data_IF_605740069441
#
_entry.id   IF_605740069441
#
_cell.length_a   1.000
_cell.length_b   1.000
_cell.length_c   1.000
_cell.angle_alpha   90.00
_cell.angle_beta   90.00
_cell.angle_gamma   90.00
#
_symmetry.space_group_name_H-M   'P 1'
#
loop_
_entity.id
_entity.type
_entity.pdbx_description
1 polymer ?
#
# COMPACT_ATOMS: atom_id res chain seq x y z
N UNK A 1 10.81 6.67 57.98
CA UNK A 1 11.69 6.32 56.78
C UNK A 1 11.73 6.80 55.88
N UNK A 2 12.85 6.40 54.74
CA UNK A 2 13.01 6.72 54.01
C UNK A 2 11.69 6.71 52.60
N UNK A 3 10.96 7.33 52.52
CA UNK A 3 9.94 7.58 51.18
C UNK A 3 10.92 8.05 50.21
N UNK A 4 10.98 7.22 49.25
CA UNK A 4 12.09 7.58 48.16
C UNK A 4 10.99 7.30 47.08
N UNK A 5 9.69 7.81 46.82
CA UNK A 5 8.92 7.90 45.73
C UNK A 5 9.81 8.34 44.69
N UNK A 6 9.87 7.70 43.58
CA UNK A 6 10.84 8.34 42.17
C UNK A 6 10.36 6.90 40.94
N UNK A 7 8.72 7.13 41.18
CA UNK A 7 7.82 6.97 39.63
C UNK A 7 8.40 8.20 39.18
N UNK A 8 9.43 8.21 37.93
CA UNK A 8 9.89 9.07 37.13
C UNK A 8 8.78 8.95 36.42
N UNK A 9 7.62 10.05 36.85
CA UNK A 9 6.32 10.46 35.68
C UNK A 9 6.52 9.98 34.04
N UNK A 10 6.39 8.84 33.73
CA UNK A 10 6.12 8.62 32.44
C UNK A 10 4.73 9.19 31.90
N UNK A 11 5.65 10.11 31.27
CA UNK A 11 4.53 10.98 30.17
C UNK A 11 4.33 10.09 28.99
N UNK A 12 3.28 9.93 28.77
CA UNK A 12 2.87 9.12 27.58
C UNK A 12 2.19 9.87 26.58
N UNK A 13 3.29 10.59 25.53
CA UNK A 13 2.47 11.31 24.54
C UNK A 13 1.97 10.55 23.72
N UNK A 14 1.24 10.90 23.28
CA UNK A 14 -0.16 9.98 22.70
C UNK A 14 -0.04 10.15 20.80
N UNK A 15 0.27 11.61 20.97
CA UNK A 15 0.74 11.66 19.14
C UNK A 15 1.15 11.09 18.75
N UNK A 16 0.57 11.09 17.13
CA UNK A 16 1.96 10.74 16.43
C UNK A 16 3.15 11.42 15.94
N UNK A 17 4.27 10.91 15.94
CA UNK A 17 5.73 11.26 15.89
C UNK A 17 5.71 11.52 13.66
N UNK A 18 7.07 12.36 14.15
CA UNK A 18 7.31 12.75 12.84
C UNK A 18 7.80 11.46 11.69
N UNK A 19 7.35 10.03 12.35
CA UNK A 19 7.35 9.22 11.44
C UNK A 19 5.98 8.16 11.12
N UNK A 20 4.95 8.98 11.97
CA UNK A 20 3.82 8.22 11.33
C UNK A 20 3.46 7.18 12.65
N UNK A 21 4.41 7.38 13.32
CA UNK A 21 4.00 5.83 14.60
C UNK A 21 4.29 7.11 16.28
N UNK A 22 3.71 6.19 17.03
CA UNK A 22 3.20 6.66 18.00
C UNK A 22 4.61 7.29 19.01
N UNK A 23 4.98 8.24 19.58
CA UNK A 23 5.76 9.06 20.54
C UNK A 23 5.90 8.65 21.76
N UNK A 24 5.65 7.29 22.26
CA UNK A 24 5.97 6.59 23.22
C UNK A 24 7.40 7.01 23.92
N UNK A 25 8.05 6.64 25.14
CA UNK A 25 9.46 6.24 25.71
C UNK A 25 9.43 5.26 26.89
N UNK A 26 10.20 4.18 26.60
CA UNK A 26 10.94 3.67 27.73
C UNK A 26 11.38 4.30 28.77
N UNK A 27 10.98 4.07 29.84
CA UNK A 27 11.80 4.35 31.10
C UNK A 27 13.49 4.00 30.69
N UNK A 28 14.22 5.32 31.50
CA UNK A 28 15.71 5.04 31.33
C UNK A 28 16.01 3.72 33.09
N UNK A 29 15.16 3.18 33.37
CA UNK A 29 15.41 2.42 33.91
C UNK A 29 14.91 0.66 33.20
N UNK A 30 14.24 0.94 32.21
CA UNK A 30 14.42 -0.50 31.17
C UNK A 30 15.42 -0.98 31.36
N UNK A 31 15.42 -2.95 31.27
CA UNK A 31 16.62 -3.27 30.65
C UNK A 31 15.93 -4.74 29.81
N UNK A 32 15.81 -5.51 29.14
CA UNK A 32 15.78 -6.17 28.10
C UNK A 32 16.86 -7.75 29.05
N UNK A 33 15.66 -8.44 29.46
CA UNK A 33 16.44 -9.46 30.18
C UNK A 33 16.09 -11.04 29.68
N UNK A 34 15.96 -11.53 28.23
CA UNK A 34 15.58 -12.51 27.41
C UNK A 34 14.39 -11.99 26.37
N UNK A 35 14.30 -13.08 25.72
CA UNK A 35 13.41 -13.21 24.41
C UNK A 35 12.40 -14.67 24.82
N UNK A 36 12.58 -14.50 25.91
CA UNK A 36 10.67 -15.95 26.19
C UNK A 36 10.07 -15.20 27.50
N UNK A 37 9.13 -16.03 27.16
CA UNK A 37 7.42 -15.66 28.03
C UNK A 37 7.87 -15.76 29.77
N UNK A 38 7.85 -14.52 29.94
CA UNK A 38 8.43 -13.70 31.20
C UNK A 38 9.65 -12.75 31.56
N UNK A 39 10.50 -12.55 30.34
CA UNK A 39 11.52 -11.19 30.30
C UNK A 39 10.85 -9.99 29.89
N UNK A 40 12.05 -9.31 29.73
CA UNK A 40 11.51 -8.12 29.00
C UNK A 40 12.25 -8.06 27.59
N UNK A 41 11.67 -7.90 26.84
CA UNK A 41 12.05 -8.51 25.26
C UNK A 41 13.23 -7.09 24.70
N UNK A 42 13.46 -7.59 23.88
CA UNK A 42 14.81 -6.71 23.31
C UNK A 42 14.34 -5.43 22.54
N UNK A 43 15.25 -4.58 22.72
CA UNK A 43 14.29 -3.19 22.06
C UNK A 43 15.49 -3.48 20.75
N UNK A 44 14.78 -2.74 20.08
CA UNK A 44 15.11 -2.34 18.09
C UNK A 44 15.39 -0.46 18.13
N UNK A 45 16.30 -0.32 17.56
CA UNK A 45 16.35 1.54 17.16
C UNK A 45 16.98 2.09 15.72
N UNK A 46 16.27 3.02 15.59
CA UNK A 46 16.61 3.58 14.23
C UNK A 46 16.60 2.52 12.74
N UNK A 47 15.31 2.11 12.95
CA UNK A 47 14.91 0.87 11.52
C UNK A 47 14.23 2.05 10.97
N UNK A 48 13.80 1.49 9.72
CA UNK A 48 12.89 1.70 8.42
C UNK A 48 11.85 1.26 8.27
N UNK A 49 10.84 1.09 7.72
CA UNK A 49 9.05 0.95 8.00
C UNK A 49 9.18 0.77 5.99
N UNK A 50 7.75 1.04 5.82
CA UNK A 50 6.86 0.13 4.74
C UNK A 50 7.34 1.69 3.52
N UNK A 51 6.88 2.91 4.54
CA UNK A 51 6.64 3.97 3.72
C UNK A 51 8.30 5.17 3.68
N UNK A 52 9.36 4.03 3.96
CA UNK A 52 10.31 4.75 4.05
C UNK A 52 10.76 5.90 5.03
N UNK A 53 9.78 5.71 6.36
CA UNK A 53 10.33 6.21 7.80
C UNK A 53 11.49 5.65 7.88
N UNK A 54 12.49 6.83 8.48
CA UNK A 54 13.49 6.39 9.40
C UNK A 54 13.54 6.73 10.61
N UNK A 55 14.07 5.95 11.47
CA UNK A 55 14.37 6.11 12.97
C UNK A 55 12.42 5.30 13.93
N UNK A 56 12.44 4.55 13.47
CA UNK A 56 10.87 3.25 13.96
C UNK A 56 11.80 2.61 14.90
N UNK A 57 11.44 3.38 15.83
CA UNK A 57 11.85 2.35 17.08
C UNK A 57 10.95 1.48 18.28
N UNK A 58 11.62 0.25 18.88
CA UNK A 58 10.51 -0.29 19.52
C UNK A 58 9.72 0.66 20.66
N UNK A 59 10.57 1.07 21.22
CA UNK A 59 10.68 1.86 22.26
C UNK A 59 9.34 2.91 22.56
N UNK A 60 9.07 3.29 20.93
CA UNK A 60 7.97 4.51 20.95
C UNK A 60 6.65 4.10 20.89
N UNK A 61 6.38 2.80 21.22
CA UNK A 61 5.25 1.72 21.71
C UNK A 61 4.84 1.27 22.61
N UNK A 62 5.99 2.13 23.79
CA UNK A 62 5.52 1.83 25.14
C UNK A 62 4.56 2.24 25.82
N UNK A 63 3.85 1.32 26.60
CA UNK A 63 2.73 1.34 27.08
C UNK A 63 1.47 0.71 26.19
N UNK A 64 1.43 -0.02 25.09
CA UNK A 64 0.96 -0.81 24.70
C UNK A 64 1.23 -2.11 24.02
N UNK A 65 -0.26 -3.00 24.27
CA UNK A 65 0.03 -4.10 24.22
C UNK A 65 0.79 -4.42 22.49
N UNK A 66 1.45 -5.24 22.26
CA UNK A 66 2.38 -5.41 21.12
C UNK A 66 2.39 -6.53 20.56
N UNK A 67 1.68 -7.37 19.20
CA UNK A 67 2.22 -8.62 18.45
C UNK A 67 2.96 -8.26 17.66
N UNK A 68 4.63 -8.94 18.18
CA UNK A 68 5.82 -8.78 17.42
C UNK A 68 6.05 -10.07 16.56
N UNK A 69 5.65 -10.06 15.31
CA UNK A 69 5.96 -10.67 14.17
C UNK A 69 7.17 -11.01 13.43
N UNK A 70 7.88 -12.43 13.46
CA UNK A 70 9.17 -12.09 12.82
C UNK A 70 9.27 -13.19 11.46
N UNK A 71 9.24 -12.90 10.53
CA UNK A 71 9.63 -13.66 9.13
C UNK A 71 10.63 -13.04 8.09
N UNK A 72 10.18 -13.44 7.26
CA UNK A 72 10.65 -12.92 5.55
C UNK A 72 9.48 -13.18 4.41
N UNK A 73 9.99 -12.68 3.47
CA UNK A 73 9.15 -12.39 2.23
C UNK A 73 8.83 -13.66 1.67
N UNK A 74 9.95 -14.38 1.12
CA UNK A 74 9.72 -15.65 0.93
C UNK A 74 9.17 -16.88 1.80
N UNK A 75 8.92 -16.37 2.80
CA UNK A 75 8.39 -17.42 3.77
C UNK A 75 6.62 -17.95 3.77
N UNK A 76 6.34 -19.20 2.79
CA UNK A 76 4.87 -19.24 2.48
C UNK A 76 4.29 -19.46 3.82
N UNK A 77 4.48 -19.76 5.19
CA UNK A 77 4.03 -19.85 6.62
C UNK A 77 3.56 -18.41 7.03
N UNK A 78 4.53 -17.13 6.83
CA UNK A 78 4.60 -15.37 7.27
C UNK A 78 3.42 -15.43 6.00
N UNK A 79 3.53 -15.20 5.04
CA UNK A 79 2.58 -15.13 3.74
C UNK A 79 0.88 -15.47 4.32
N UNK A 80 1.00 -16.92 4.65
CA UNK A 80 -0.21 -17.04 5.24
C UNK A 80 -0.85 -16.62 6.59
N UNK A 81 0.12 -15.76 7.06
CA UNK A 81 -0.13 -15.07 8.55
C UNK A 81 -0.83 -13.81 8.16
N UNK A 82 0.20 -13.11 7.01
CA UNK A 82 -0.39 -11.61 6.80
C UNK A 82 -1.68 -11.96 6.44
N UNK A 83 -2.26 -12.71 5.36
CA UNK A 83 -3.03 -12.36 4.80
C UNK A 83 -4.74 -12.48 5.80
N UNK A 84 -4.39 -12.94 7.16
CA UNK A 84 -5.28 -12.58 8.33
C UNK A 84 -5.19 -11.21 9.35
N UNK A 85 -3.96 -10.80 8.71
CA UNK A 85 -3.15 -9.77 10.05
C UNK A 85 -3.93 -8.77 10.55
N UNK A 86 -4.31 -7.87 9.45
CA UNK A 86 -5.05 -6.31 9.32
C UNK A 86 -6.08 -6.53 10.11
N UNK A 87 -6.83 -7.47 9.33
CA UNK A 87 -8.18 -7.74 9.87
C UNK A 87 -8.28 -8.41 12.01
N UNK A 88 -6.71 -9.08 12.23
CA UNK A 88 -6.77 -9.53 13.45
C UNK A 88 -6.24 -8.02 14.34
N UNK A 89 -5.53 -7.37 14.13
CA UNK A 89 -5.17 -5.85 14.20
C UNK A 89 -6.70 -5.10 14.94
N UNK A 90 -7.20 -4.45 13.82
CA UNK A 90 -8.46 -3.90 14.16
C UNK A 90 -9.67 -5.09 14.50
N UNK A 91 -9.62 -5.62 14.28
CA UNK A 91 -11.08 -6.41 15.22
C UNK A 91 -10.07 -6.59 16.96
N UNK A 92 -8.89 -6.41 16.99
CA UNK A 92 -8.61 -6.17 18.08
C UNK A 92 -8.54 -5.29 19.04
N UNK A 93 -8.41 -4.19 18.34
CA UNK A 93 -8.45 -2.87 18.92
C UNK A 93 -10.49 -2.02 19.02
N UNK A 94 -10.67 -2.73 17.75
CA UNK A 94 -12.22 -2.78 17.65
C UNK A 94 -12.81 -3.52 18.73
N UNK A 95 -12.44 -4.18 19.65
CA UNK A 95 -13.09 -5.59 20.85
C UNK A 95 -12.59 -4.90 22.27
N UNK A 96 -11.53 -4.10 22.41
CA UNK A 96 -10.87 -3.95 23.60
C UNK A 96 -10.83 -2.47 23.67
N UNK A 97 -11.66 -1.43 24.13
CA UNK A 97 -11.85 -0.01 24.93
C UNK A 97 -10.57 -0.62 25.98
N UNK A 98 -10.07 -1.17 26.62
CA UNK A 98 -8.78 -1.29 27.68
C UNK A 98 -7.88 -0.99 27.28
N UNK A 99 -7.17 -1.17 26.09
CA UNK A 99 -5.42 -1.43 25.85
C UNK A 99 -5.48 -0.52 24.74
N UNK A 100 -4.40 0.22 24.24
CA UNK A 100 -3.67 0.09 23.12
C UNK A 100 -3.19 -1.23 22.04
N UNK A 101 -3.56 -1.53 21.28
CA UNK A 101 -2.67 -3.22 20.41
C UNK A 101 -2.18 -2.33 19.29
N UNK A 102 -1.10 -3.08 19.02
CA UNK A 102 -0.31 -2.95 17.97
C UNK A 102 0.18 -4.30 17.66
N UNK A 103 -0.49 -4.28 16.10
CA UNK A 103 0.98 -5.53 15.20
C UNK A 103 2.12 -4.68 14.74
N UNK A 104 3.25 -5.30 14.99
CA UNK A 104 4.49 -4.82 14.03
C UNK A 104 4.91 -6.58 13.80
N UNK A 105 5.15 -6.00 12.29
CA UNK A 105 6.24 -7.04 11.71
C UNK A 105 7.50 -6.67 11.51
N UNK A 106 8.17 -8.02 11.30
CA UNK A 106 10.02 -7.30 10.97
C UNK A 106 10.20 -8.42 9.82
N UNK A 107 10.49 -8.05 8.92
CA UNK A 107 10.40 -9.15 7.79
C UNK A 107 12.20 -8.61 7.54
N UNK A 108 13.46 -10.01 7.46
CA UNK A 108 14.12 -9.92 7.43
C UNK A 108 14.98 -10.20 6.34
N UNK A 109 14.08 -10.55 5.50
CA UNK A 109 14.68 -10.89 3.70
C UNK A 109 13.64 -10.80 2.93
N UNK A 110 13.80 -10.52 1.74
CA UNK A 110 12.80 -10.56 0.25
C UNK A 110 12.53 -11.80 -0.73
N UNK A 111 12.09 -11.44 -1.50
CA UNK A 111 11.38 -12.92 -2.16
C UNK A 111 12.54 -13.92 -2.40
N UNK A 112 14.07 -13.25 -2.75
CA UNK A 112 15.18 -14.04 -2.99
C UNK A 112 15.96 -14.29 -1.78
N UNK A 113 16.00 -14.29 -0.51
CA UNK A 113 17.12 -14.73 0.65
C UNK A 113 18.02 -13.56 0.71
N UNK A 114 17.63 -12.50 0.18
CA UNK A 114 19.33 -10.98 0.65
C UNK A 114 18.18 -10.31 1.45
N UNK A 115 18.77 -8.88 2.13
CA UNK A 115 18.25 -8.46 2.79
C UNK A 115 17.06 -7.50 2.88
N UNK A 116 16.06 -7.60 2.97
CA UNK A 116 14.64 -7.10 3.45
C UNK A 116 15.04 -5.33 3.24
N UNK A 117 14.45 -4.54 2.10
CA UNK A 117 14.34 -3.23 2.30
C UNK A 117 12.48 -2.48 2.32
N UNK A 118 12.92 -1.49 2.04
CA UNK A 118 11.85 -0.22 1.73
C UNK A 118 10.77 -0.93 0.57
N UNK A 119 11.18 -1.21 -0.35
CA UNK A 119 10.31 -1.81 -1.61
C UNK A 119 10.57 -3.34 -1.09
N UNK A 120 10.47 -4.42 -0.37
CA UNK A 120 9.90 -5.45 0.50
C UNK A 120 8.81 -5.10 1.19
N UNK A 121 9.18 -4.31 2.04
CA UNK A 121 8.17 -3.18 3.04
C UNK A 121 6.52 -3.05 2.25
N UNK A 122 7.22 -2.36 0.97
CA UNK A 122 5.80 -1.26 0.58
C UNK A 122 5.63 -2.38 -0.07
N UNK A 123 5.78 -3.34 -0.66
CA UNK A 123 5.02 -4.22 -1.50
C UNK A 123 4.29 -6.04 -0.49
N UNK A 124 4.76 -6.07 0.17
CA UNK A 124 4.20 -6.77 1.44
C UNK A 124 2.81 -5.56 2.12
N UNK A 125 3.24 -4.88 2.24
CA UNK A 125 2.02 -3.64 2.97
C UNK A 125 0.76 -3.88 0.99
N UNK A 126 1.23 -3.72 0.37
CA UNK A 126 -0.03 -3.63 -0.29
C UNK A 126 -0.17 -4.89 -0.46
N UNK A 127 0.64 -6.48 -0.75
CA UNK A 127 -0.10 -7.65 -1.01
C UNK A 127 -1.19 -8.14 -0.16
N UNK A 128 -0.78 -7.61 1.51
CA UNK A 128 -1.92 -7.68 2.61
C UNK A 128 -2.73 -7.02 3.16
N UNK A 129 -2.48 -5.63 2.39
CA UNK A 129 -3.28 -4.43 2.66
C UNK A 129 -3.00 -4.17 4.49
N UNK A 130 -2.19 -4.39 4.51
CA UNK A 130 -0.82 -3.82 5.89
C UNK A 130 -1.17 -2.85 6.16
N UNK A 131 -1.41 -2.34 7.64
CA UNK A 131 -1.64 -0.49 7.69
C UNK A 131 -0.50 -0.33 9.00
N UNK A 132 -0.07 -1.37 9.80
CA UNK A 132 0.86 -1.40 10.78
C UNK A 132 2.03 -1.20 10.21
N UNK A 133 3.08 -0.93 11.26
CA UNK A 133 4.63 -1.15 11.39
C UNK A 133 5.23 -2.32 10.48
N UNK A 134 5.61 -2.60 9.55
CA UNK A 134 6.48 -3.68 9.12
C UNK A 134 8.35 -2.89 9.11
N UNK A 135 8.65 -3.51 9.38
CA UNK A 135 10.09 -3.34 9.94
C UNK A 135 11.17 -3.79 9.12
N UNK A 136 12.14 -3.06 7.75
CA UNK A 136 12.68 -3.67 6.63
C UNK A 136 14.44 -3.06 7.35
N UNK A 137 15.50 -3.44 6.10
CA UNK A 137 16.82 -3.21 6.27
C UNK A 137 17.33 -3.87 7.71
N UNK A 138 18.63 -3.34 7.64
CA UNK A 138 19.73 -4.27 8.53
C UNK A 138 19.03 -4.37 9.90
N UNK A 139 18.49 -3.45 10.71
CA UNK A 139 17.70 -3.33 11.89
C UNK A 139 16.73 -4.86 12.18
N UNK A 140 16.14 -5.45 10.94
CA UNK A 140 15.43 -6.62 10.86
C UNK A 140 16.06 -7.64 11.35
N UNK A 141 17.38 -7.92 10.72
CA UNK A 141 17.84 -8.90 11.06
C UNK A 141 18.83 -9.15 12.45
N UNK A 142 18.65 -7.70 13.57
CA UNK A 142 19.02 -7.65 14.12
C UNK A 142 17.73 -7.68 15.09
N UNK A 143 17.07 -7.69 15.26
CA UNK A 143 16.00 -7.81 15.66
C UNK A 143 15.38 -9.29 15.61
N UNK A 144 15.71 -9.95 14.84
CA UNK A 144 15.79 -11.24 14.67
C UNK A 144 16.79 -12.21 15.09
N UNK A 145 17.78 -11.38 15.20
CA UNK A 145 19.23 -12.07 15.87
C UNK A 145 18.98 -12.13 17.69
N UNK A 146 18.22 -10.63 18.20
CA UNK A 146 18.14 -10.42 19.59
C UNK A 146 16.91 -11.46 20.06
N UNK A 147 15.66 -11.42 19.31
CA UNK A 147 14.49 -12.43 19.78
C UNK A 147 15.12 -13.26 19.37
N UNK A 148 16.05 -14.18 19.29
CA UNK A 148 16.32 -15.38 18.99
C UNK A 148 15.53 -16.10 18.13
N UNK A 149 15.01 -16.00 17.15
CA UNK A 149 14.10 -16.47 15.86
C UNK A 149 15.03 -17.44 14.82
N UNK A 150 14.85 -18.19 14.80
CA UNK A 150 15.09 -19.25 14.17
C UNK A 150 14.36 -20.40 13.85
N UNK A 151 12.83 -20.13 13.19
CA UNK A 151 11.64 -20.46 12.50
C UNK A 151 10.17 -19.42 12.40
N UNK A 152 10.15 -19.70 11.23
CA UNK A 152 9.06 -18.58 10.92
C UNK A 152 7.98 -18.79 10.22
N UNK A 153 6.67 -17.56 10.59
CA UNK A 153 6.78 -16.85 11.89
C UNK A 153 7.23 -17.39 13.07
N UNK A 154 7.55 -16.08 13.98
CA UNK A 154 7.89 -16.51 15.08
C UNK A 154 6.80 -15.33 15.92
N UNK A 155 5.92 -14.99 16.48
CA UNK A 155 5.48 -14.42 17.60
C UNK A 155 5.54 -14.02 18.55
N UNK A 156 5.59 -13.03 19.19
CA UNK A 156 5.86 -12.51 20.76
C UNK A 156 4.50 -11.46 20.96
N UNK A 157 3.97 -11.96 22.43
CA UNK A 157 3.22 -10.50 22.44
C UNK A 157 3.71 -10.11 23.93
N UNK A 158 3.43 -9.06 23.66
CA UNK A 158 4.53 -7.45 24.52
C UNK A 158 3.67 -7.06 25.44
N UNK A 159 3.24 -6.77 26.48
CA UNK A 159 2.32 -6.44 27.46
C UNK A 159 2.96 -4.75 27.22
N UNK A 160 2.27 -3.94 28.10
CA UNK A 160 2.50 -2.20 27.92
C UNK A 160 3.90 -2.29 28.74
N UNK A 161 4.61 -2.82 29.45
CA UNK A 161 5.64 -2.74 30.00
C UNK A 161 7.33 -3.70 29.15
N UNK A 162 6.66 -4.00 27.79
CA UNK A 162 7.01 -5.17 26.83
C UNK A 162 7.88 -6.09 27.50
N UNK A 163 7.29 -6.71 28.60
CA UNK A 163 7.22 -8.16 29.35
C UNK A 163 6.78 -8.79 28.53
N UNK A 164 7.48 -9.95 27.80
CA UNK A 164 6.92 -11.06 27.27
C UNK A 164 5.74 -11.87 27.46
N UNK A 165 4.41 -11.82 27.17
CA UNK A 165 3.33 -12.68 28.07
C UNK A 165 3.33 -14.01 26.96
N UNK A 166 3.30 -14.48 25.57
CA UNK A 166 3.43 -15.35 25.13
C UNK A 166 4.67 -15.29 23.83
N UNK A 167 4.96 -16.37 23.36
CA UNK A 167 5.86 -16.88 22.41
C UNK A 167 5.48 -18.07 21.96
N UNK A 168 5.24 -17.82 20.48
CA UNK A 168 4.91 -18.83 19.43
C UNK A 168 4.98 -18.63 18.04
N UNK A 169 5.74 -20.16 17.16
CA UNK A 169 6.86 -20.41 16.32
C UNK A 169 6.19 -21.54 15.15
N UNK A 170 6.03 -20.66 14.11
CA UNK A 170 5.34 -21.15 13.07
C UNK A 170 4.04 -20.68 13.30
N UNK A 171 2.76 -20.86 11.82
CA UNK A 171 1.41 -20.22 12.11
C UNK A 171 0.25 -21.02 12.33
N UNK A 172 -0.36 -21.07 12.82
CA UNK A 172 -1.27 -22.01 13.88
C UNK A 172 -2.69 -21.60 13.08
N UNK A 173 -3.01 -20.67 12.54
CA UNK A 173 -3.98 -20.14 12.19
C UNK A 173 -4.56 -19.05 12.54
N UNK A 174 -5.39 -18.52 12.15
CA UNK A 174 -5.68 -17.02 12.87
C UNK A 174 -6.63 -17.03 14.40
N UNK A 175 -7.09 -18.12 14.11
CA UNK A 175 -7.92 -18.77 14.99
C UNK A 175 -6.94 -18.58 16.52
N UNK A 176 -5.89 -19.52 16.02
CA UNK A 176 -4.52 -19.48 17.28
C UNK A 176 -3.74 -18.46 17.73
N UNK A 177 -3.79 -17.82 16.49
CA UNK A 177 -2.87 -16.51 16.71
C UNK A 177 -3.82 -15.27 17.58
N UNK A 178 -5.12 -15.04 17.13
CA UNK A 178 -5.93 -14.20 18.16
C UNK A 178 -5.89 -15.15 19.61
N UNK A 179 -6.19 -15.89 19.53
CA UNK A 179 -6.24 -16.54 20.68
C UNK A 179 -4.81 -16.59 21.79
N UNK A 180 -3.75 -16.43 21.21
CA UNK A 180 -2.61 -16.04 21.89
C UNK A 180 -2.24 -14.57 21.87
N UNK A 181 -2.60 -13.46 21.25
CA UNK A 181 -3.04 -12.24 22.00
C UNK A 181 -3.52 -12.11 23.22
N UNK A 182 -5.45 -12.52 23.51
CA UNK A 182 -6.09 -12.99 24.54
C UNK A 182 -5.29 -13.65 25.31
N UNK A 183 -4.70 -14.71 25.35
CA UNK A 183 -4.49 -14.76 26.51
C UNK A 183 -2.75 -14.11 26.89
N UNK A 184 -1.89 -13.33 26.66
CA UNK A 184 -1.39 -12.64 26.34
C UNK A 184 -1.73 -11.67 27.43
N UNK A 185 -2.77 -10.76 26.81
CA UNK A 185 -3.80 -9.66 27.56
C UNK A 185 -4.16 -10.53 28.98
N UNK A 186 -4.78 -10.98 28.86
CA UNK A 186 -5.40 -12.13 30.13
C UNK A 186 -4.41 -12.56 31.32
N UNK A 187 -3.03 -12.63 30.82
CA UNK A 187 -2.09 -12.66 31.78
C UNK A 187 -1.65 -11.31 32.46
N UNK A 188 -1.57 -10.15 31.30
CA UNK A 188 -0.93 -8.86 32.30
C UNK A 188 -2.16 -8.05 33.29
N UNK A 189 -3.78 -8.49 32.68
CA UNK A 189 -4.54 -8.20 33.27
C UNK A 189 -4.77 -9.14 34.64
N UNK A 190 -4.75 -10.30 34.68
CA UNK A 190 -4.41 -10.79 35.93
C UNK A 190 -3.27 -10.47 36.87
N UNK A 191 -2.06 -9.72 36.31
CA UNK A 191 -0.84 -9.54 36.98
C UNK A 191 -1.22 -7.48 37.81
N UNK A 192 -1.72 -6.99 36.84
CA UNK A 192 -2.62 -5.63 36.77
C UNK A 192 -3.82 -5.61 37.25
N UNK A 193 -4.59 -5.74 37.88
CA UNK A 193 -6.01 -5.87 37.85
C UNK A 193 -6.75 -4.51 37.54
N UNK A 194 -5.77 -3.65 38.03
CA UNK A 194 -6.11 -1.75 38.21
C UNK A 194 -5.47 -1.25 37.44
N UNK A 195 -4.99 -1.93 36.42
CA UNK A 195 -4.12 -0.62 35.46
C UNK A 195 -5.39 -0.13 34.14
N UNK A 196 -5.54 1.22 33.48
CA UNK A 196 -5.92 1.95 33.10
C UNK A 196 -5.19 2.20 31.99
N UNK A 197 -5.60 2.39 30.81
CA UNK A 197 -4.90 2.98 29.28
C UNK A 197 -4.18 4.30 29.58
N UNK A 198 -2.83 4.34 29.57
CA UNK A 198 -2.42 5.69 29.28
C UNK A 198 -2.56 6.44 28.31
N UNK A 199 -2.78 6.10 26.70
CA UNK A 199 -3.46 6.77 26.16
C UNK A 199 -4.84 6.16 26.00
N UNK A 200 -5.65 7.00 25.23
CA UNK A 200 -7.05 6.14 24.58
C UNK A 200 -6.68 5.36 23.51
N UNK A 201 -7.50 4.65 22.82
CA UNK A 201 -6.88 4.05 21.70
C UNK A 201 -6.89 4.67 20.68
N UNK A 202 -5.56 4.20 19.57
CA UNK A 202 -5.03 4.84 18.46
C UNK A 202 -6.46 4.73 17.38
N UNK A 203 -7.39 5.83 17.33
CA UNK A 203 -8.07 6.07 16.30
C UNK A 203 -7.72 7.06 15.60
N UNK A 204 -6.72 6.69 14.62
CA UNK A 204 -6.51 6.66 13.43
C UNK A 204 -7.83 6.78 13.55
N UNK A 205 -8.11 8.14 12.38
CA UNK A 205 -9.21 8.13 11.68
C UNK A 205 -9.63 7.02 10.61
N UNK A 206 -9.57 5.72 10.15
CA UNK A 206 -9.70 4.73 10.10
C UNK A 206 -11.00 4.65 9.08
N UNK A 207 -11.32 5.79 8.33
CA UNK A 207 -12.35 5.93 7.11
C UNK A 207 -12.16 4.92 6.41
N UNK A 208 -13.24 3.93 6.10
CA UNK A 208 -13.08 2.51 5.50
C UNK A 208 -12.86 2.80 3.81
N UNK A 209 -11.85 3.41 3.10
CA UNK A 209 -11.77 3.69 1.57
C UNK A 209 -10.52 4.32 1.71
N UNK A 210 -9.78 5.02 2.58
CA UNK A 210 -8.92 5.95 2.33
C UNK A 210 -7.17 5.45 2.20
N UNK A 211 -6.34 4.78 0.78
CA UNK A 211 -5.54 5.05 0.60
C UNK A 211 -4.41 3.98 1.84
N UNK A 212 -3.42 5.38 2.51
CA UNK A 212 -2.51 4.16 3.12
C UNK A 212 -3.80 3.86 4.96
N UNK A 213 -4.63 4.04 4.70
CA UNK A 213 -5.96 3.86 5.96
C UNK A 213 -5.32 4.82 7.05
N UNK A 214 -4.94 5.97 6.52
CA UNK A 214 -4.60 7.37 7.66
C UNK A 214 -5.41 8.24 7.35
N UNK A 215 -6.15 9.47 8.54
CA UNK A 215 -5.64 10.56 8.06
C UNK A 215 -5.60 11.23 9.60
N UNK A 216 -4.23 11.92 9.15
CA UNK A 216 -3.68 12.57 10.08
C UNK A 216 -3.86 14.10 10.18
N UNK A 217 -4.00 14.95 11.58
CA UNK A 217 -4.13 15.96 12.25
C UNK A 217 -3.81 17.13 10.37
N UNK A 218 -5.00 17.18 10.28
CA UNK A 218 -4.97 18.30 8.83
C UNK A 218 -4.82 17.66 7.51
N UNK A 219 -5.72 16.77 7.44
CA UNK A 219 -5.94 15.80 6.40
C UNK A 219 -7.25 15.83 6.34
N UNK A 220 -8.09 15.42 4.89
CA UNK A 220 -9.37 15.15 5.09
C UNK A 220 -9.20 14.15 4.18
N UNK A 221 -10.61 12.76 3.80
CA UNK A 221 -10.41 11.87 3.37
C UNK A 221 -11.96 11.62 2.51
N UNK A 222 -11.53 10.86 1.53
CA UNK A 222 -12.78 10.33 0.85
C UNK A 222 -13.23 8.94 1.22
N UNK A 223 -14.72 8.87 2.14
CA UNK A 223 -15.25 7.98 2.53
C UNK A 223 -15.33 6.66 1.33
N UNK A 224 -15.21 6.46 0.74
CA UNK A 224 -15.51 5.58 -0.78
C UNK A 224 -14.26 4.30 -1.05
N UNK A 225 -14.95 3.29 -0.75
CA UNK A 225 -13.62 2.32 -0.31
C UNK A 225 -12.23 2.25 -2.08
N UNK A 226 -11.80 3.13 -1.85
CA UNK A 226 -10.48 3.43 -3.19
C UNK A 226 -9.98 4.54 -2.61
N UNK A 227 -10.48 5.62 -1.93
CA UNK A 227 -9.82 7.13 -2.08
C UNK A 227 -8.58 7.11 -1.76
N UNK A 228 -7.99 8.44 -1.06
CA UNK A 228 -6.76 8.66 -0.63
C UNK A 228 -6.93 9.90 0.62
N UNK A 229 -5.91 10.47 1.50
CA UNK A 229 -5.45 10.83 2.01
C UNK A 229 -5.02 11.98 1.66
N UNK A 230 -5.50 13.23 1.85
CA UNK A 230 -5.33 14.47 1.34
C UNK A 230 -3.85 15.62 2.58
N UNK A 231 -3.00 14.75 2.17
CA UNK A 231 -1.87 15.59 3.19
C UNK A 231 -1.52 17.43 2.90
N UNK A 232 -1.54 17.75 3.91
CA UNK A 232 -0.62 18.78 4.32
C UNK A 232 -1.18 19.71 2.68
N UNK A 233 -2.61 20.43 2.74
CA UNK A 233 -3.46 21.45 2.00
C UNK A 233 -3.38 22.56 2.56
N UNK A 234 -2.57 23.87 2.47
CA UNK A 234 -3.10 24.79 2.67
C UNK A 234 -4.40 25.65 1.10
N UNK A 235 -5.40 25.26 1.84
CA UNK A 235 -6.53 25.21 0.52
C UNK A 235 -6.96 23.89 0.20
N UNK A 236 -8.07 23.48 0.16
CA UNK A 236 -8.63 22.77 -0.86
C UNK A 236 -10.09 22.69 -1.41
N UNK A 237 -10.45 22.00 -2.28
CA UNK A 237 -11.82 21.70 -2.89
C UNK A 237 -12.28 22.53 -4.38
N UNK A 238 -13.13 22.28 -5.37
CA UNK A 238 -13.80 20.99 -5.49
C UNK A 238 -14.70 21.50 -6.91
N UNK A 239 -15.64 20.73 -7.28
CA UNK A 239 -16.62 19.57 -7.32
C UNK A 239 -17.21 19.18 -9.19
N UNK A 240 -17.35 18.22 -9.08
CA UNK A 240 -18.55 17.81 -10.26
C UNK A 240 -19.32 16.64 -10.72
N UNK A 241 -18.99 15.61 -9.51
CA UNK A 241 -19.69 13.96 -9.25
C UNK A 241 -18.97 13.43 -8.31
N UNK A 242 -18.51 13.60 -7.46
CA UNK A 242 -17.54 12.69 -6.38
C UNK A 242 -16.52 13.70 -5.88
N UNK A 243 -16.47 14.12 -5.28
CA UNK A 243 -15.35 15.31 -4.27
C UNK A 243 -15.79 16.35 -3.49
N UNK A 244 -17.04 15.40 -2.30
CA UNK A 244 -17.14 16.84 -1.31
C UNK A 244 -16.75 16.54 0.35
N UNK A 245 -16.25 17.31 1.12
CA UNK A 245 -16.82 18.15 1.87
C UNK A 245 -17.38 19.53 1.29
N UNK A 246 -17.73 20.42 2.32
CA UNK A 246 -18.94 20.99 1.52
C UNK A 246 -18.44 22.82 1.99
N UNK A 247 -18.77 23.45 0.55
CA UNK A 247 -19.00 24.87 0.31
C UNK A 247 -18.15 26.67 1.04
N UNK A 248 -17.58 26.73 1.67
CA UNK A 248 -16.10 27.58 1.83
C UNK A 248 -14.54 27.22 1.51
N UNK A 249 -14.23 26.94 0.56
CA UNK A 249 -12.84 27.02 0.11
C UNK A 249 -13.20 27.57 -1.38
N UNK A 250 -12.38 28.28 -2.12
CA UNK A 250 -12.25 28.52 -3.78
C UNK A 250 -11.40 28.51 -4.09
N UNK A 251 -10.68 27.76 -4.38
CA UNK A 251 -9.30 27.80 -5.83
C UNK A 251 -9.46 28.24 -6.65
N UNK A 252 -8.26 28.76 -7.42
CA UNK A 252 -8.02 28.69 -9.13
C UNK A 252 -7.71 27.53 -10.07
N UNK A 253 -8.51 27.02 -11.06
CA UNK A 253 -8.55 26.07 -11.50
C UNK A 253 -7.56 25.25 -12.47
N UNK A 254 -6.93 26.43 -12.59
CA UNK A 254 -6.21 27.09 -14.71
C UNK A 254 -4.79 25.80 -15.09
N UNK A 255 -5.00 25.01 -13.84
CA UNK A 255 -3.58 24.14 -14.24
C UNK A 255 -3.57 22.49 -14.29
N UNK A 256 -4.69 21.92 -13.68
CA UNK A 256 -4.46 20.67 -13.53
C UNK A 256 -5.54 20.06 -14.89
N UNK A 257 -4.92 19.01 -15.07
CA UNK A 257 -6.02 17.47 -16.02
C UNK A 257 -6.00 16.15 -14.98
N UNK A 258 -6.88 15.47 -15.08
CA UNK A 258 -7.77 15.31 -16.43
C UNK A 258 -9.39 14.83 -16.35
N UNK A 259 -10.31 15.35 -16.41
CA UNK A 259 -11.82 14.78 -16.27
C UNK A 259 -11.73 13.52 -16.92
N UNK A 260 -11.99 12.11 -16.35
CA UNK A 260 -11.95 11.58 -16.49
C UNK A 260 -13.57 11.03 -17.07
N UNK A 261 -14.16 10.53 -17.83
CA UNK A 261 -15.64 10.23 -18.50
C UNK A 261 -15.90 8.80 -19.02
N UNK A 262 -17.46 8.36 -18.71
CA UNK A 262 -18.26 7.71 -18.93
C UNK A 262 -18.64 7.13 -19.48
N UNK A 263 -18.18 7.39 -21.47
CA UNK A 263 -18.99 6.56 -22.57
C UNK A 263 -18.22 5.53 -23.15
N UNK A 264 -18.21 4.67 -22.55
CA UNK A 264 -17.24 3.63 -22.99
C UNK A 264 -17.83 2.66 -24.33
N UNK A 265 -17.28 2.26 -24.89
CA UNK A 265 -16.92 1.46 -26.39
C UNK A 265 -17.65 0.01 -26.53
N UNK A 266 -18.16 -0.48 -27.42
CA UNK A 266 -18.79 -1.72 -27.63
C UNK A 266 -17.78 -2.47 -27.77
N UNK A 267 -16.55 -2.53 -28.17
CA UNK A 267 -15.44 -3.28 -28.49
C UNK A 267 -16.08 -3.97 -29.87
N UNK A 268 -16.20 -3.35 -30.55
CA UNK A 268 -17.50 -4.05 -31.90
C UNK A 268 -15.82 -3.55 -33.19
N UNK A 269 -15.27 -2.93 -32.60
CA UNK A 269 -14.41 -2.47 -33.79
C UNK A 269 -12.45 -2.69 -33.68
N UNK A 270 -12.35 -3.69 -32.20
CA UNK A 270 -10.84 -4.08 -31.94
C UNK A 270 -9.49 -4.30 -33.16
N UNK A 271 -9.13 -3.45 -32.63
CA UNK A 271 -7.55 -3.92 -33.35
C UNK A 271 -6.60 -4.99 -32.97
N UNK A 272 -6.13 -5.87 -33.96
CA UNK A 272 -5.24 -6.90 -33.08
C UNK A 272 -3.28 -6.18 -34.10
N UNK A 273 -2.56 -6.15 -32.89
CA UNK A 273 -1.34 -5.31 -33.03
C UNK A 273 0.02 -6.70 -32.41
N UNK A 274 0.92 -6.67 -32.50
CA UNK A 274 1.97 -6.65 -31.77
C UNK A 274 3.24 -6.23 -31.25
N UNK A 275 3.32 -6.42 -29.95
CA UNK A 275 4.46 -5.51 -29.70
C UNK A 275 6.32 -6.29 -29.72
N UNK A 276 7.35 -5.78 -29.42
CA UNK A 276 8.79 -5.65 -29.46
C UNK A 276 9.20 -5.76 -28.19
N UNK A 277 10.44 -6.50 -27.85
CA UNK A 277 10.88 -6.02 -26.41
C UNK A 277 12.22 -5.13 -26.94
N UNK A 278 12.15 -4.18 -25.66
CA UNK A 278 12.99 -3.11 -25.83
C UNK A 278 14.27 -3.52 -24.81
N UNK A 279 15.51 -3.15 -25.39
CA UNK A 279 16.90 -3.54 -24.71
C UNK A 279 16.70 -2.94 -23.54
N UNK A 280 16.29 -1.95 -23.69
CA UNK A 280 15.81 -1.43 -22.33
C UNK A 280 14.82 -0.70 -21.88
N UNK A 281 13.56 -0.30 -21.16
CA UNK A 281 12.05 0.33 -21.23
C UNK A 281 11.72 -0.37 -22.60
N UNK A 282 10.81 0.07 -22.90
CA UNK A 282 9.28 0.30 -23.56
C UNK A 282 10.00 0.69 -25.68
N UNK A 283 8.87 -0.15 -26.18
CA UNK A 283 8.82 0.06 -27.35
C UNK A 283 7.44 0.61 -28.01
N UNK A 284 6.95 1.62 -28.17
CA UNK A 284 6.21 2.21 -28.67
C UNK A 284 5.13 1.95 -29.92
N UNK A 285 4.25 1.80 -30.00
CA UNK A 285 3.19 1.88 -30.87
C UNK A 285 2.37 2.98 -30.75
N UNK A 286 2.58 4.13 -31.43
CA UNK A 286 1.76 4.96 -31.10
C UNK A 286 0.55 5.65 -32.21
N UNK A 287 -0.77 5.46 -31.71
CA UNK A 287 -1.88 6.02 -32.61
C UNK A 287 -2.67 7.45 -32.43
N UNK A 288 -2.98 7.86 -33.62
CA UNK A 288 -3.36 9.26 -33.78
C UNK A 288 -4.58 9.28 -33.58
N UNK A 289 -5.23 10.31 -33.18
CA UNK A 289 -7.06 10.61 -33.43
C UNK A 289 -6.84 11.44 -33.63
N UNK A 290 -8.45 12.31 -33.86
CA UNK A 290 -8.51 13.97 -33.88
C UNK A 290 -9.77 13.96 -33.21
N UNK A 291 -9.81 14.58 -31.85
CA UNK A 291 -11.04 14.84 -30.97
C UNK A 291 -11.40 16.00 -31.09
N UNK A 292 -12.09 16.71 -30.85
CA UNK A 292 -12.82 18.17 -30.34
C UNK A 292 -12.58 18.50 -28.46
N UNK A 293 -12.55 19.70 -27.96
CA UNK A 293 -12.53 20.28 -27.16
C UNK A 293 -13.82 19.35 -26.21
N UNK A 294 -13.69 18.52 -25.35
CA UNK A 294 -14.71 17.90 -23.99
C UNK A 294 -14.95 16.61 -24.96
N UNK A 295 -14.59 15.70 -26.25
CA UNK A 295 -14.71 14.63 -26.26
C UNK A 295 -14.16 13.63 -25.62
N UNK A 296 -15.06 12.65 -24.94
CA UNK A 296 -14.85 11.29 -24.00
C UNK A 296 -13.79 10.45 -25.17
N UNK A 297 -12.26 10.21 -24.94
CA UNK A 297 -11.54 9.18 -25.01
C UNK A 297 -11.68 8.07 -24.29
N UNK A 298 -11.98 6.62 -24.62
CA UNK A 298 -12.23 5.57 -23.99
C UNK A 298 -11.04 4.64 -25.00
N UNK A 299 -10.47 3.87 -24.08
CA UNK A 299 -9.18 3.22 -24.54
C UNK A 299 -9.16 1.88 -23.69
N UNK A 300 -9.04 0.79 -24.41
CA UNK A 300 -9.06 -0.68 -23.80
C UNK A 300 -7.86 -1.34 -24.74
N UNK A 301 -6.93 -2.27 -23.79
CA UNK A 301 -5.77 -3.06 -24.03
C UNK A 301 -5.65 -4.36 -23.33
N UNK A 302 -5.95 -5.84 -24.08
CA UNK A 302 -5.99 -6.54 -23.62
C UNK A 302 -5.19 -7.43 -24.08
N UNK A 303 -4.18 -8.52 -23.81
CA UNK A 303 -3.04 -9.99 -24.18
C UNK A 303 -4.13 -10.67 -24.63
N UNK A 304 -5.25 -10.80 -24.08
CA UNK A 304 -6.12 -11.38 -24.44
C UNK A 304 -5.99 -13.21 -23.91
N UNK A 305 -4.31 -13.56 -24.74
CA UNK A 305 -3.83 -15.05 -23.98
C UNK A 305 -2.77 -15.27 -25.17
N UNK A 306 -2.21 -14.19 -25.29
CA UNK A 306 -0.49 -14.00 -25.47
C UNK A 306 0.54 -14.02 -24.53
N UNK A 307 1.80 -13.86 -25.02
CA UNK A 307 2.70 -13.48 -23.66
C UNK A 307 3.02 -12.33 -24.11
N UNK A 308 1.89 -11.20 -23.58
CA UNK A 308 2.37 -9.80 -24.17
C UNK A 308 2.06 -9.14 -22.42
N UNK A 309 2.67 -7.86 -22.03
CA UNK A 309 3.03 -7.72 -20.82
C UNK A 309 2.99 -6.05 -21.10
N UNK A 310 0.96 -5.92 -21.28
CA UNK A 310 0.88 -4.69 -21.96
C UNK A 310 0.77 -3.18 -20.77
N UNK A 311 1.48 -2.15 -21.50
CA UNK A 311 1.45 -0.70 -21.12
C UNK A 311 0.88 0.03 -22.10
N UNK A 312 -0.03 0.77 -21.39
CA UNK A 312 -0.46 2.15 -22.21
C UNK A 312 0.17 3.44 -21.77
N UNK A 313 -0.43 4.60 -22.88
CA UNK A 313 0.07 6.16 -22.50
C UNK A 313 -0.99 7.05 -23.50
N UNK A 314 -1.52 7.67 -22.66
CA UNK A 314 -2.33 8.92 -23.36
C UNK A 314 -1.77 9.76 -23.75
N UNK A 315 -1.78 11.10 -24.81
CA UNK A 315 -1.89 12.58 -24.53
C UNK A 315 -2.29 12.89 -25.76
N UNK A 316 -2.68 14.57 -25.01
CA UNK A 316 -3.96 15.29 -26.11
C UNK A 316 -2.27 16.38 -26.50
N UNK A 317 -3.52 17.36 -27.68
CA UNK A 317 -2.84 18.23 -28.15
C UNK A 317 -2.40 19.67 -27.32
N UNK A 318 -2.91 19.80 -26.21
CA UNK A 318 -2.48 21.08 -24.99
C UNK A 318 -1.60 20.28 -24.08
N UNK A 319 -0.58 18.64 -24.18
CA UNK A 319 0.11 18.08 -23.67
C UNK A 319 -0.52 17.42 -22.02
N UNK A 320 -2.14 17.50 -22.38
CA UNK A 320 -2.69 16.70 -20.97
C UNK A 320 -2.78 15.04 -21.13
N UNK A 321 -2.04 14.37 -20.26
CA UNK A 321 -1.95 12.67 -20.40
C UNK A 321 -2.41 12.34 -19.40
N UNK A 322 -2.57 10.62 -19.44
CA UNK A 322 -2.42 9.68 -18.52
C UNK A 322 -1.64 8.60 -18.91
N UNK A 323 -1.55 8.04 -17.92
CA UNK A 323 -0.38 6.45 -17.65
C UNK A 323 1.08 6.96 -17.03
N UNK A 324 1.23 7.69 -15.98
CA UNK A 324 2.29 8.25 -15.71
C UNK A 324 2.74 8.03 -14.09
N UNK A 325 2.54 7.15 -13.57
CA UNK A 325 3.26 6.29 -12.66
C UNK A 325 4.52 6.28 -12.97
N UNK A 326 5.41 6.05 -12.07
CA UNK A 326 7.07 5.80 -11.94
C UNK A 326 7.35 4.71 -12.47
N UNK A 327 5.85 3.25 -12.40
CA UNK A 327 5.85 2.04 -12.13
C UNK A 327 4.82 1.81 -13.59
N UNK A 328 4.26 2.62 -14.01
CA UNK A 328 2.99 2.36 -15.09
C UNK A 328 2.13 1.77 -14.57
N UNK A 329 2.01 1.19 -12.92
CA UNK A 329 0.48 0.82 -12.81
C UNK A 329 -0.69 1.51 -13.06
N UNK A 330 -0.95 2.60 -13.17
CA UNK A 330 -2.32 3.40 -13.69
C UNK A 330 -2.66 2.62 -15.34
N UNK A 331 -1.98 1.97 -15.91
CA UNK A 331 -2.06 1.32 -17.08
C UNK A 331 -0.99 0.10 -17.48
N UNK A 332 -1.33 -1.00 -16.77
CA UNK A 332 -0.25 -1.91 -16.14
C UNK A 332 -1.49 -3.40 -16.10
N UNK A 333 -0.77 -4.55 -15.87
CA UNK A 333 -1.67 -5.60 -16.31
C UNK A 333 -1.96 -6.61 -15.27
N UNK A 334 -1.85 -5.83 -13.91
CA UNK A 334 -1.73 -6.76 -12.72
C UNK A 334 -2.96 -7.02 -12.06
N UNK A 335 -4.13 -6.29 -12.54
CA UNK A 335 -5.50 -6.39 -12.11
C UNK A 335 -6.85 -5.54 -13.07
N UNK A 336 -7.93 -6.09 -13.30
CA UNK A 336 -8.36 -7.64 -13.43
C UNK A 336 -9.36 -7.82 -14.33
N UNK A 337 -8.89 -8.56 -15.64
CA UNK A 337 -10.26 -8.45 -16.90
C UNK A 337 -11.08 -9.76 -16.64
N UNK A 338 -11.93 -9.20 -15.67
CA UNK A 338 -13.14 -10.56 -14.98
C UNK A 338 -13.89 -11.63 -16.03
N UNK A 339 -13.49 -11.66 -17.25
CA UNK A 339 -13.64 -12.25 -18.68
C UNK A 339 -15.42 -11.91 -18.62
N UNK A 340 -15.70 -11.93 -20.05
CA UNK A 340 -15.15 -12.32 -21.14
C UNK A 340 -15.49 -12.12 -22.66
N UNK A 341 -14.66 -12.46 -24.00
CA UNK A 341 -13.97 -13.38 -24.33
C UNK A 341 -12.89 -13.61 -23.97
N UNK A 342 -12.09 -12.64 -22.93
CA UNK A 342 -10.77 -12.61 -22.81
C UNK A 342 -10.33 -13.60 -21.90
N UNK A 343 -9.36 -14.06 -21.51
CA UNK A 343 -9.02 -15.78 -21.02
C UNK A 343 -7.90 -16.14 -19.73
N UNK A 344 -7.64 -14.73 -19.20
CA UNK A 344 -6.13 -15.10 -18.49
C UNK A 344 -5.28 -14.24 -18.56
N UNK A 345 -5.41 -12.93 -17.83
CA UNK A 345 -3.81 -11.69 -17.86
C UNK A 345 -4.45 -11.03 -18.06
N UNK A 346 -3.88 -9.47 -17.76
CA UNK A 346 -4.41 -8.08 -17.46
C UNK A 346 -4.82 -7.58 -18.83
N UNK A 347 -5.73 -6.39 -18.53
CA UNK A 347 -6.25 -5.32 -19.45
C UNK A 347 -6.57 -4.21 -19.32
N UNK A 348 -5.95 -3.58 -19.61
CA UNK A 348 -6.06 -1.60 -19.52
C UNK A 348 -7.48 -1.37 -20.12
N UNK A 349 -8.06 -0.68 -19.24
CA UNK A 349 -9.87 -0.24 -19.56
C UNK A 349 -9.63 1.49 -18.54
N UNK A 350 -9.45 2.06 -19.59
CA UNK A 350 -9.87 3.60 -19.12
C UNK A 350 -9.89 4.77 -20.11
N UNK A 351 -10.64 6.02 -19.47
CA UNK A 351 -10.80 7.31 -20.37
C UNK A 351 -10.51 8.60 -20.03
N UNK A 352 -10.53 9.71 -20.43
CA UNK A 352 -9.90 10.71 -20.65
C UNK A 352 -10.78 11.97 -21.35
N UNK A 353 -11.27 13.35 -20.65
CA UNK A 353 -12.00 14.46 -21.61
C UNK A 353 -10.79 14.73 -22.56
N UNK A 354 -10.53 15.13 -23.44
CA UNK A 354 -9.26 16.00 -24.37
C UNK A 354 -9.87 17.45 -24.20
N UNK A 355 -8.73 17.96 -22.99
CA UNK A 355 -8.86 19.24 -22.86
C UNK A 355 -9.06 20.40 -24.42
N UNK A 356 -8.28 20.18 -25.40
CA UNK A 356 -8.58 20.57 -26.64
C UNK A 356 -8.62 20.22 -28.20
N UNK A 357 -9.30 20.77 -28.77
CA UNK A 357 -9.28 20.13 -29.82
C UNK A 357 -8.43 20.01 -30.77
N UNK A 358 -7.65 18.52 -31.39
CA UNK A 358 -6.66 18.38 -31.71
C UNK A 358 -6.23 17.13 -32.11
N UNK A 359 -5.00 16.01 -31.79
CA UNK A 359 -4.73 15.30 -32.00
C UNK A 359 -4.42 14.73 -30.40
N UNK A 360 -4.91 13.66 -30.55
CA UNK A 360 -4.41 12.86 -29.31
C UNK A 360 -3.74 11.86 -29.46
N UNK A 361 -2.43 11.47 -29.02
CA UNK A 361 -2.04 10.44 -29.42
C UNK A 361 -2.15 9.32 -28.29
N UNK A 362 -2.30 8.06 -28.45
CA UNK A 362 -2.19 6.64 -27.30
C UNK A 362 -0.77 5.45 -28.23
N UNK A 363 -0.03 5.72 -27.14
CA UNK A 363 1.41 4.57 -27.15
C UNK A 363 0.62 3.67 -26.28
N UNK A 364 1.17 2.37 -26.82
CA UNK A 364 1.08 1.25 -26.67
C UNK A 364 2.33 0.32 -26.36
N UNK A 365 2.84 -0.31 -25.03
CA UNK A 365 4.16 -1.06 -25.34
C UNK A 365 4.04 -2.34 -24.55
N UNK A 366 5.74 -3.13 -24.18
CA UNK A 366 5.77 -3.77 -22.93
C UNK A 366 6.76 -3.57 -22.63
N UNK A 367 7.07 -3.87 -21.38
CA UNK A 367 8.50 -4.12 -20.78
C UNK A 367 9.65 -4.34 -21.39
N UNK A 368 10.49 -3.99 -21.53
CA UNK A 368 11.73 -4.45 -22.18
C UNK A 368 12.53 -4.99 -21.10
N UNK A 369 11.75 -6.31 -20.63
CA UNK A 369 12.96 -7.18 -19.40
C UNK A 369 12.85 -9.03 -19.64
N UNK A 370 12.88 -9.25 -18.18
CA UNK A 370 12.98 -11.09 -18.10
C UNK A 370 11.99 -11.58 -17.71
N UNK A 371 11.28 -11.57 -19.55
CA UNK A 371 10.01 -12.50 -19.88
C UNK A 371 9.72 -12.26 -21.12
N UNK A 372 9.50 -10.95 -21.48
CA UNK A 372 9.19 -10.89 -22.55
C UNK A 372 9.35 -11.26 -24.12
N UNK A 373 8.65 -11.21 -25.00
CA UNK A 373 9.08 -12.09 -26.21
C UNK A 373 8.63 -10.69 -27.33
N UNK A 374 9.44 -10.54 -28.28
CA UNK A 374 9.27 -10.02 -29.36
C UNK A 374 8.15 -10.83 -30.69
N UNK A 375 7.34 -9.67 -30.98
CA UNK A 375 6.28 -10.33 -31.22
C UNK A 375 5.11 -10.54 -30.90
N UNK A 376 5.06 -10.60 -29.39
CA UNK A 376 4.12 -10.81 -28.05
C UNK A 376 2.34 -9.99 -28.84
N UNK A 377 1.33 -11.24 -29.01
CA UNK A 377 0.00 -9.84 -29.47
C UNK A 377 -0.51 -9.50 -28.79
N UNK A 378 -0.96 -8.32 -28.98
CA UNK A 378 -1.68 -7.27 -28.20
C UNK A 378 -3.22 -7.22 -29.06
N UNK A 379 -4.79 -6.65 -28.35
CA UNK A 379 -5.78 -6.11 -28.71
C UNK A 379 -5.63 -5.13 -27.99
N UNK A 380 -6.00 -3.68 -29.29
CA UNK A 380 -6.80 -2.41 -29.07
C UNK A 380 -8.08 -2.26 -29.25
N UNK A 381 -8.95 -1.66 -28.16
CA UNK A 381 -9.93 -1.28 -28.96
C UNK A 381 -10.26 0.31 -28.26
N UNK A 382 -10.94 1.10 -29.08
CA UNK A 382 -10.75 2.95 -28.78
C UNK A 382 -12.08 3.18 -29.37
N UNK A 383 -12.84 3.94 -28.38
CA UNK A 383 -14.16 4.71 -28.73
C UNK A 383 -13.83 6.20 -28.15
N UNK A 384 -14.98 7.00 -29.33
CA UNK A 384 -14.71 8.83 -28.89
C UNK A 384 -16.19 8.84 -28.91
N UNK A 385 -16.72 9.22 -27.21
CA UNK A 385 -17.91 9.51 -27.26
C UNK A 385 -18.84 8.30 -27.18
N UNK A 386 -18.27 7.01 -26.64
CA UNK A 386 -19.14 5.64 -26.62
C UNK A 386 -19.16 5.15 -28.04
N UNK A 387 -18.56 6.05 -29.18
CA UNK A 387 -18.57 5.57 -30.69
C UNK A 387 -17.13 4.70 -31.13
N UNK A 388 -16.97 3.51 -30.91
CA UNK A 388 -15.75 2.20 -31.98
C UNK A 388 -14.93 2.96 -32.51
N UNK A 389 -13.99 3.21 -32.87
CA UNK A 389 -13.26 3.43 -33.67
C UNK A 389 -12.60 2.94 -34.65
N UNK A 390 -12.46 2.75 -35.98
CA UNK A 390 -11.88 2.18 -36.93
C UNK A 390 -10.48 2.21 -36.72
N UNK A 391 -9.48 1.56 -36.14
CA UNK A 391 -8.21 1.08 -36.11
C UNK A 391 -7.55 0.42 -36.92
N UNK A 392 -8.03 0.03 -38.07
CA UNK A 392 -8.06 -0.60 -38.99
C UNK A 392 -6.48 -0.50 -40.08
N UNK A 393 -5.97 0.45 -39.90
CA UNK A 393 -4.49 1.01 -40.38
C UNK A 393 -3.87 0.45 -39.75
N UNK A 394 -3.78 -0.18 -38.19
CA UNK A 394 -2.55 0.43 -37.80
C UNK A 394 -2.03 1.36 -37.14
N UNK A 395 -0.80 1.63 -36.25
CA UNK A 395 0.13 2.84 -35.41
C UNK A 395 0.47 3.54 -36.35
N UNK A 396 0.36 5.16 -36.50
CA UNK A 396 0.86 5.89 -37.47
C UNK A 396 2.61 5.81 -37.04
N UNK A 397 3.04 5.43 -35.99
CA UNK A 397 4.71 5.04 -35.98
C UNK A 397 4.68 3.88 -34.93
N UNK A 398 5.73 2.74 -35.07
CA UNK A 398 5.78 1.54 -34.48
C UNK A 398 7.44 1.26 -33.39
N UNK A 399 6.93 0.99 -32.80
CA UNK A 399 8.54 0.86 -32.07
C UNK A 399 9.31 2.06 -31.23
N UNK A 400 8.82 2.93 -31.16
CA UNK A 400 9.58 4.10 -31.21
C UNK A 400 10.21 4.06 -29.61
N UNK A 401 10.86 4.69 -29.84
CA UNK A 401 11.83 4.65 -28.02
C UNK A 401 11.69 5.87 -27.54
N UNK A 402 10.35 6.58 -27.61
CA UNK A 402 10.00 7.99 -26.98
C UNK A 402 8.42 8.18 -27.24
N UNK A 403 7.82 8.24 -25.95
CA UNK A 403 6.52 8.95 -26.26
C UNK A 403 6.28 10.21 -27.35
N UNK A 404 4.81 10.57 -27.43
CA UNK A 404 4.42 11.54 -28.27
C UNK A 404 4.96 12.78 -27.70
#
# INVERSE_FOLDING_TARGET
>A
DTDTDTDADVVFDCSAGTNGWPVSNVPETYTSDGNTRGSFGPLFEGATDQYGNANVDLGQFYGSMILLSVGAEWCGPCQAAAQGSNELWHNINASQDNYQFWTIEVLFQDLYGEESDNETGFRWAGDYGIEYPIIVGPVSEEARVAYGVTSFPTFFVLDPDFKIRAVDSGFGGDAALRRMVIDGYSRFTSDFPDWERACDPYEREVEPGCGNLVVEDDEECDSTSGGASCRDLDEPRAEGNGLTCSEECTFDDSTCGLAFCGDTGSESLTYGGTVDCGSSGFLWDIFELSVDEGDCVHIKVDNGGGDADPVAYMVDSAGVFSGLADDYLDLDDEVSCTNAPWGGGGCIDSSFTASASGTVSLAVAQWGGSGCSDGSEYALSVAVNGTDMDLSAGPTTTGSSSLP
#
